data_IF_497666316762
#
_entry.id   IF_497666316762
#
_cell.length_a   1.000
_cell.length_b   1.000
_cell.length_c   1.000
_cell.angle_alpha   90.00
_cell.angle_beta   90.00
_cell.angle_gamma   90.00
#
_symmetry.space_group_name_H-M   'P 1'
#
loop_
_entity.id
_entity.type
_entity.pdbx_description
1 polymer ?
#
# COMPACT_ATOMS: atom_id res chain seq x y z
N UNK A 1 -14.82 0.69 -17.08
CA UNK A 1 -15.84 1.12 -18.21
C UNK A 1 -17.12 0.89 -18.58
N UNK A 2 -17.58 -0.15 -19.04
CA UNK A 2 -18.70 -0.45 -19.31
C UNK A 2 -19.71 -0.31 -18.55
N UNK A 3 -20.33 -0.86 -17.12
CA UNK A 3 -20.36 -0.60 -16.00
C UNK A 3 -20.86 0.75 -15.81
N UNK A 4 -19.98 1.96 -15.56
CA UNK A 4 -20.36 2.79 -15.70
C UNK A 4 -20.88 3.74 -17.16
N UNK A 5 -20.91 2.93 -17.76
CA UNK A 5 -22.01 3.16 -18.98
C UNK A 5 -23.27 3.01 -19.04
N UNK A 6 -23.74 1.93 -18.61
CA UNK A 6 -24.99 1.52 -18.35
C UNK A 6 -25.05 2.50 -17.23
N UNK A 7 -24.81 2.38 -16.55
CA UNK A 7 -25.70 2.89 -15.37
C UNK A 7 -25.46 4.30 -15.19
N UNK A 8 -24.70 4.90 -16.49
CA UNK A 8 -25.46 6.66 -16.91
C UNK A 8 -26.35 6.29 -18.18
N UNK A 9 -26.58 5.30 -18.56
CA UNK A 9 -27.15 5.49 -19.78
C UNK A 9 -28.51 5.20 -19.58
N UNK A 10 -28.59 4.16 -18.42
CA UNK A 10 -30.23 3.68 -17.57
C UNK A 10 -30.22 4.89 -16.39
N UNK A 11 -29.42 5.95 -16.44
CA UNK A 11 -30.49 7.41 -15.52
C UNK A 11 -29.95 7.16 -14.25
N UNK A 12 -29.18 6.29 -13.83
CA UNK A 12 -29.09 5.40 -12.47
C UNK A 12 -27.94 6.51 -11.70
N UNK A 13 -26.89 7.12 -12.38
CA UNK A 13 -25.91 7.08 -11.83
C UNK A 13 -25.74 9.01 -13.09
N UNK A 14 -26.23 9.74 -12.32
CA UNK A 14 -26.17 11.48 -12.97
C UNK A 14 -24.80 12.51 -12.94
N UNK A 15 -25.20 13.34 -13.59
CA UNK A 15 -23.90 14.48 -13.40
C UNK A 15 -23.63 14.95 -12.46
N UNK A 16 -24.52 14.68 -11.21
CA UNK A 16 -24.08 15.49 -9.93
C UNK A 16 -23.09 14.03 -8.66
N UNK A 17 -23.72 12.89 -9.51
CA UNK A 17 -23.13 11.76 -8.66
C UNK A 17 -21.76 11.35 -9.18
N UNK A 18 -21.64 11.72 -11.17
CA UNK A 18 -20.09 11.61 -10.80
C UNK A 18 -18.89 12.62 -10.48
N UNK A 19 -19.85 13.85 -9.88
CA UNK A 19 -19.04 15.05 -9.22
C UNK A 19 -18.06 14.63 -7.75
N UNK A 20 -18.92 13.31 -7.33
CA UNK A 20 -18.63 12.99 -6.19
C UNK A 20 -17.56 11.97 -5.95
N UNK A 21 -17.09 11.35 -7.52
CA UNK A 21 -16.27 10.45 -7.85
C UNK A 21 -14.27 11.34 -7.63
N UNK A 22 -14.11 10.59 -6.36
CA UNK A 22 -12.52 11.47 -5.47
C UNK A 22 -11.67 11.27 -7.01
N UNK A 23 -11.72 12.35 -7.99
CA UNK A 23 -10.77 12.19 -9.07
C UNK A 23 -9.16 13.02 -8.48
N UNK A 24 -9.17 13.10 -7.80
CA UNK A 24 -7.74 13.09 -6.99
C UNK A 24 -6.80 11.99 -6.48
N UNK A 25 -7.60 11.07 -6.30
CA UNK A 25 -7.11 10.02 -6.22
C UNK A 25 -7.18 8.87 -7.37
N UNK A 26 -7.81 9.28 -8.34
CA UNK A 26 -7.65 8.73 -9.73
C UNK A 26 -7.06 9.03 -10.47
N UNK A 27 -6.12 10.33 -10.43
CA UNK A 27 -5.16 11.21 -10.37
C UNK A 27 -4.01 10.45 -10.05
N UNK A 28 -4.19 10.40 -9.08
CA UNK A 28 -2.72 9.80 -8.07
C UNK A 28 -2.48 8.34 -8.63
N UNK A 29 -3.61 7.45 -8.60
CA UNK A 29 -3.09 6.32 -9.19
C UNK A 29 -2.81 6.09 -10.42
N UNK A 30 -2.85 7.22 -11.50
CA UNK A 30 -2.91 7.11 -12.69
C UNK A 30 -1.47 7.80 -13.10
N UNK A 31 -0.68 8.85 -12.03
CA UNK A 31 0.18 9.17 -11.74
C UNK A 31 1.35 8.09 -11.38
N UNK A 32 1.30 7.17 -10.57
CA UNK A 32 1.67 6.18 -10.02
C UNK A 32 2.05 5.04 -10.96
N UNK A 33 1.15 4.88 -11.87
CA UNK A 33 1.42 3.58 -12.85
C UNK A 33 2.14 4.39 -14.37
N UNK A 34 2.25 5.57 -14.08
CA UNK A 34 3.14 6.29 -15.18
C UNK A 34 4.16 6.47 -14.42
N UNK A 35 4.77 7.12 -13.28
CA UNK A 35 5.80 6.59 -12.36
C UNK A 35 6.67 5.13 -12.51
N UNK A 36 5.55 4.14 -12.04
CA UNK A 36 6.13 2.79 -12.50
C UNK A 36 7.10 2.77 -13.95
N UNK A 37 6.20 2.79 -15.37
CA UNK A 37 6.26 2.34 -16.55
C UNK A 37 7.78 3.43 -16.24
N UNK A 38 7.53 4.53 -16.11
CA UNK A 38 9.31 5.39 -16.11
C UNK A 38 10.40 4.80 -15.58
N UNK A 39 10.22 4.35 -14.56
CA UNK A 39 10.99 3.48 -13.79
C UNK A 39 11.43 2.41 -14.72
N UNK A 40 10.71 1.26 -15.44
CA UNK A 40 11.07 0.23 -16.06
C UNK A 40 11.68 1.05 -17.18
N UNK A 41 11.06 2.01 -17.51
CA UNK A 41 11.80 2.05 -19.54
C UNK A 41 13.17 3.39 -19.22
N UNK A 42 13.14 3.59 -17.82
CA UNK A 42 14.61 4.55 -17.61
C UNK A 42 15.89 3.46 -17.42
N UNK A 43 15.39 2.43 -17.09
CA UNK A 43 16.42 1.81 -16.70
C UNK A 43 16.66 1.85 -15.21
N UNK A 44 16.24 2.71 -14.29
CA UNK A 44 15.89 3.11 -12.77
C UNK A 44 16.35 2.28 -12.11
N UNK A 45 14.99 1.04 -12.56
CA UNK A 45 14.85 0.33 -11.38
C UNK A 45 16.30 -0.74 -11.64
N UNK A 46 16.65 -1.21 -12.79
CA UNK A 46 17.62 -2.14 -12.63
C UNK A 46 18.62 -1.25 -12.02
N UNK A 47 19.55 -0.17 -12.01
CA UNK A 47 19.86 0.39 -11.70
C UNK A 47 19.83 0.95 -10.00
N UNK A 48 18.48 0.75 -9.14
CA UNK A 48 18.43 0.80 -8.00
C UNK A 48 18.58 -0.66 -7.51
N UNK A 49 18.20 -1.67 -8.07
CA UNK A 49 18.58 -3.32 -7.94
C UNK A 49 20.45 -3.58 -7.65
N UNK A 50 21.18 -3.21 -8.86
CA UNK A 50 22.25 -3.42 -9.02
C UNK A 50 23.42 -2.46 -8.13
N UNK A 51 22.83 -1.46 -7.56
CA UNK A 51 23.27 -0.51 -6.68
C UNK A 51 22.95 -0.97 -5.07
N UNK A 52 22.10 -1.08 -5.12
CA UNK A 52 21.97 -1.93 -3.65
C UNK A 52 21.37 -3.66 -3.61
N UNK A 53 22.65 -4.45 -2.97
CA UNK A 53 22.41 -5.66 -3.03
C UNK A 53 21.46 -6.50 -2.46
N UNK A 54 20.12 -6.03 -3.24
CA UNK A 54 19.01 -7.13 -2.46
C UNK A 54 19.19 -8.72 -2.81
N UNK A 55 19.65 -8.98 -3.31
CA UNK A 55 19.90 -10.31 -3.60
C UNK A 55 20.91 -10.80 -2.54
N UNK A 56 21.33 -10.31 -1.27
CA UNK A 56 21.85 -10.67 -0.07
C UNK A 56 20.82 -10.33 0.59
N UNK A 57 20.15 -9.91 0.86
CA UNK A 57 19.19 -9.12 1.87
C UNK A 57 18.57 -10.99 1.49
N UNK A 58 18.01 -11.23 3.34
CA UNK A 58 16.71 -11.80 3.43
C UNK A 58 15.40 -11.41 3.03
N UNK A 59 14.75 -12.25 1.79
CA UNK A 59 13.69 -11.71 1.36
C UNK A 59 12.61 -11.04 2.17
N UNK A 60 12.51 -11.98 3.55
CA UNK A 60 11.62 -11.49 4.23
C UNK A 60 11.85 -9.84 4.75
N UNK A 61 13.17 -9.79 5.77
CA UNK A 61 13.87 -8.70 5.66
C UNK A 61 13.45 -7.26 4.61
N UNK A 62 13.24 -7.47 3.33
CA UNK A 62 12.83 -6.38 2.33
C UNK A 62 11.61 -6.44 2.74
N UNK A 63 10.39 -7.44 2.51
CA UNK A 63 9.29 -7.46 2.47
C UNK A 63 9.22 -6.33 4.16
N UNK A 64 9.60 -7.17 5.50
CA UNK A 64 9.64 -5.92 6.43
C UNK A 64 9.69 -4.58 5.99
N UNK A 65 10.97 -4.15 5.84
CA UNK A 65 11.47 -2.63 5.59
C UNK A 65 10.71 -2.34 4.91
N UNK A 66 10.23 -1.88 3.48
CA UNK A 66 9.06 -1.79 2.61
C UNK A 66 7.59 -1.19 3.60
N UNK A 67 7.61 -3.05 4.31
CA UNK A 67 6.26 -2.47 5.12
C UNK A 67 6.06 -1.10 6.20
N UNK A 68 7.47 -1.64 6.79
CA UNK A 68 7.87 -0.16 7.84
C UNK A 68 7.67 1.16 6.94
N UNK A 69 8.93 1.48 6.27
CA UNK A 69 8.22 2.79 5.31
C UNK A 69 7.22 3.22 5.03
N UNK A 70 6.71 2.54 4.17
CA UNK A 70 4.77 2.38 3.92
C UNK A 70 4.30 2.29 5.40
N UNK A 71 4.31 1.87 6.67
CA UNK A 71 3.22 2.39 7.48
C UNK A 71 3.97 3.62 8.21
N UNK A 72 5.07 3.78 7.84
CA UNK A 72 5.81 5.41 8.33
C UNK A 72 5.04 6.39 7.72
N UNK A 73 5.00 6.34 6.05
CA UNK A 73 4.57 7.67 4.92
C UNK A 73 3.43 7.73 5.14
N UNK A 74 1.99 6.52 5.61
CA UNK A 74 1.12 6.35 5.35
C UNK A 74 0.57 7.01 6.86
N UNK A 75 0.94 6.73 8.01
CA UNK A 75 0.84 7.62 9.06
C UNK A 75 1.01 9.79 9.02
N UNK A 76 1.62 9.75 7.90
CA UNK A 76 1.94 11.04 7.69
C UNK A 76 0.93 11.51 6.50
N UNK A 77 0.68 10.49 5.55
CA UNK A 77 0.02 10.62 4.18
C UNK A 77 -1.22 9.95 4.29
N UNK A 78 -2.10 10.33 3.41
CA UNK A 78 -3.31 9.07 3.13
C UNK A 78 -2.87 7.75 3.05
N UNK A 79 -3.86 6.91 3.56
CA UNK A 79 -3.25 5.37 3.54
C UNK A 79 -3.66 5.01 1.85
N UNK A 80 -4.42 5.46 0.97
CA UNK A 80 -4.78 5.54 -0.24
C UNK A 80 -3.31 5.87 -0.94
N UNK A 81 -3.13 7.35 -0.35
CA UNK A 81 -1.92 8.01 -1.07
C UNK A 81 -0.64 7.42 -1.27
N UNK A 82 -0.24 6.54 0.06
CA UNK A 82 1.09 6.05 -0.08
C UNK A 82 0.87 4.53 -0.59
N UNK A 83 -0.07 3.89 -0.42
CA UNK A 83 -0.30 2.74 -1.32
C UNK A 83 -0.23 2.54 -2.74
N UNK A 84 -0.77 3.81 -3.29
CA UNK A 84 -0.66 3.89 -5.16
C UNK A 84 0.70 4.54 -5.13
N UNK A 85 1.18 5.29 -4.68
CA UNK A 85 2.81 5.62 -4.67
C UNK A 85 4.15 4.55 -4.28
N UNK A 86 3.93 3.81 -3.57
CA UNK A 86 4.94 2.88 -3.23
C UNK A 86 4.77 1.56 -3.83
N UNK A 87 3.27 1.44 -4.66
CA UNK A 87 3.05 0.03 -5.22
C UNK A 87 3.59 0.12 -6.54
N UNK A 88 3.67 0.79 -7.44
CA UNK A 88 4.18 1.04 -8.54
C UNK A 88 5.64 0.75 -8.65
N UNK A 89 6.69 1.15 -7.37
CA UNK A 89 8.01 1.18 -7.06
C UNK A 89 8.33 0.20 -6.84
N UNK A 90 7.24 -0.72 -5.68
CA UNK A 90 7.85 -1.86 -5.38
C UNK A 90 7.32 -2.93 -6.34
N UNK A 91 6.59 -2.73 -7.04
CA UNK A 91 6.27 -3.90 -8.07
C UNK A 91 7.37 -3.75 -9.08
N UNK A 92 8.00 -3.04 -9.22
CA UNK A 92 9.25 -3.08 -10.06
C UNK A 92 10.75 -3.59 -9.30
N UNK A 93 11.05 -3.50 -8.45
CA UNK A 93 11.59 -3.71 -7.37
C UNK A 93 11.44 -5.36 -6.88
N UNK A 94 10.58 -5.72 -6.69
CA UNK A 94 9.97 -7.23 -6.41
C UNK A 94 10.11 -7.97 -7.73
N UNK A 95 9.79 -7.39 -9.13
CA UNK A 95 9.78 -8.73 -10.03
C UNK A 95 11.07 -8.33 -10.41
N UNK A 96 12.08 -7.61 -9.99
CA UNK A 96 13.98 -8.25 -10.08
C UNK A 96 13.93 -9.18 -9.25
N UNK A 97 13.85 -9.39 -7.83
CA UNK A 97 13.94 -10.18 -7.33
C UNK A 97 12.68 -11.39 -7.01
N UNK A 98 12.15 -11.71 -8.44
CA UNK A 98 11.14 -12.74 -8.66
C UNK A 98 11.26 -13.67 -7.77
N UNK A 99 12.88 -14.70 -8.55
CA UNK A 99 13.25 -15.74 -7.32
C UNK A 99 13.20 -16.07 -5.77
N UNK A 100 13.40 -14.82 -4.97
CA UNK A 100 14.00 -14.76 -3.84
C UNK A 100 12.66 -14.50 -3.18
N UNK A 101 11.78 -14.15 -3.70
CA UNK A 101 10.71 -14.28 -3.01
C UNK A 101 9.58 -15.46 -3.35
N UNK A 102 10.06 -16.18 -4.04
CA UNK A 102 8.64 -17.25 -5.08
C UNK A 102 8.89 -18.12 -3.93
N UNK A 103 9.40 -18.21 -2.46
CA UNK A 103 9.16 -18.98 -1.52
C UNK A 103 8.49 -18.45 -0.62
N UNK A 104 8.41 -17.20 -0.56
CA UNK A 104 7.04 -16.12 0.25
C UNK A 104 6.04 -16.09 -0.68
N UNK A 105 5.52 -16.70 -1.76
CA UNK A 105 4.34 -16.30 -2.32
C UNK A 105 4.71 -14.93 -3.72
N UNK A 106 5.42 -14.42 -3.81
CA UNK A 106 5.98 -13.93 -4.76
C UNK A 106 5.94 -12.37 -4.99
N UNK A 107 6.30 -11.68 -5.61
CA UNK A 107 5.82 -9.88 -5.96
C UNK A 107 4.44 -9.83 -5.42
N UNK A 108 3.24 -10.82 -5.23
CA UNK A 108 1.93 -10.36 -5.28
C UNK A 108 1.91 -10.30 -3.43
N UNK A 109 2.74 -11.44 -2.61
CA UNK A 109 2.53 -11.33 -1.43
C UNK A 109 3.46 -9.86 -0.84
N UNK A 110 4.72 -10.03 -1.57
CA UNK A 110 5.27 -8.40 -1.35
C UNK A 110 4.17 -6.71 -0.97
N UNK A 111 3.39 -6.86 -2.92
CA UNK A 111 2.17 -6.19 -2.86
C UNK A 111 0.82 -5.78 -1.89
N UNK A 112 0.77 -7.20 -2.19
CA UNK A 112 -0.61 -7.16 -0.64
C UNK A 112 -0.02 -6.81 0.70
N UNK A 113 0.41 -7.07 1.04
CA UNK A 113 1.49 -6.82 2.26
C UNK A 113 2.05 -5.18 2.96
N UNK A 114 2.15 -4.86 1.37
CA UNK A 114 2.34 -3.61 1.35
C UNK A 114 1.00 -2.60 1.67
N UNK A 115 -0.03 -2.96 0.73
CA UNK A 115 -1.84 -2.58 1.11
C UNK A 115 -2.20 -2.93 2.19
N UNK A 116 -1.96 -4.04 3.36
CA UNK A 116 -2.65 -3.89 4.77
C UNK A 116 -1.50 -2.88 5.27
N UNK A 117 0.21 -3.09 5.26
CA UNK A 117 1.06 -2.12 6.08
C UNK A 117 0.34 -0.70 5.70
N UNK A 118 0.08 -0.03 4.62
CA UNK A 118 -0.70 1.10 4.62
C UNK A 118 -1.84 1.54 4.97
N UNK A 119 -2.68 0.10 5.54
CA UNK A 119 -3.93 0.10 5.85
C UNK A 119 -3.94 -0.12 7.32
N UNK A 120 -3.01 -0.53 8.17
CA UNK A 120 -2.93 -0.36 9.32
C UNK A 120 -2.08 0.89 10.06
N UNK A 121 -1.89 1.82 9.29
CA UNK A 121 -1.21 3.21 9.75
C UNK A 121 -2.36 3.63 10.14
N UNK A 122 -2.47 3.74 11.61
CA UNK A 122 -3.07 4.04 12.62
C UNK A 122 -2.85 5.09 13.48
N UNK A 123 -1.55 5.54 13.60
CA UNK A 123 -0.99 6.07 15.12
C UNK A 123 -1.20 7.18 15.40
N UNK A 124 -1.53 8.17 14.61
CA UNK A 124 -1.88 9.94 14.85
C UNK A 124 -3.06 10.00 14.58
N UNK A 125 -4.00 10.78 15.46
CA UNK A 125 -5.22 11.53 14.64
C UNK A 125 -5.23 12.02 13.17
N UNK A 126 -3.85 12.55 12.66
CA UNK A 126 -4.09 13.21 11.21
C UNK A 126 -4.46 11.95 9.92
N UNK A 127 -4.11 10.32 10.64
CA UNK A 127 -3.77 9.75 9.44
C UNK A 127 -5.06 9.28 9.17
N UNK A 128 -6.24 8.90 9.39
CA UNK A 128 -7.14 8.79 8.75
C UNK A 128 -8.63 9.82 9.90
N UNK A 129 -9.99 9.45 9.18
CA UNK A 129 -11.12 10.58 9.32
C UNK A 129 -11.86 9.97 10.90
N UNK A 130 -11.54 9.01 11.03
CA UNK A 130 -11.93 7.94 12.44
C UNK A 130 -11.28 8.52 13.25
N UNK A 131 -9.81 8.42 12.86
CA UNK A 131 -8.87 8.68 14.05
C UNK A 131 -8.90 10.39 14.44
N UNK A 132 -9.34 11.15 13.53
CA UNK A 132 -9.64 12.67 13.80
C UNK A 132 -10.66 12.46 14.60
N UNK A 133 -11.88 11.65 14.47
CA UNK A 133 -13.31 11.62 14.74
C UNK A 133 -12.78 11.53 16.47
N UNK A 134 -12.44 10.22 16.74
CA UNK A 134 -12.10 9.54 17.91
C UNK A 134 -11.11 11.16 19.10
N UNK A 135 -10.41 11.37 18.06
CA UNK A 135 -9.58 12.61 18.86
C UNK A 135 -10.48 13.93 18.99
N UNK A 136 -11.65 14.14 18.47
CA UNK A 136 -12.25 15.44 18.25
C UNK A 136 -13.32 15.41 19.82
N UNK A 137 -13.79 14.01 19.93
CA UNK A 137 -14.23 13.44 21.11
C UNK A 137 -13.64 14.12 22.77
N UNK A 138 -12.44 14.62 22.70
CA UNK A 138 -11.53 15.07 23.99
C UNK A 138 -11.62 13.82 24.97
N UNK A 139 -11.67 12.91 24.73
CA UNK A 139 -11.75 11.68 25.60
C UNK A 139 -10.10 10.41 25.04
N UNK A 140 -9.72 11.00 24.28
CA UNK A 140 -8.16 10.76 23.63
C UNK A 140 -7.34 11.18 23.50
N UNK A 141 -6.03 11.29 24.17
CA UNK A 141 -5.02 12.07 24.01
C UNK A 141 -4.52 11.47 22.30
N UNK A 142 -3.24 12.59 21.90
CA UNK A 142 -2.38 11.70 21.01
C UNK A 142 -1.56 10.41 21.19
N UNK A 143 -1.32 10.60 22.29
CA UNK A 143 -0.13 10.00 22.92
C UNK A 143 -1.19 8.19 23.02
N UNK A 144 -2.10 8.23 23.55
CA UNK A 144 -2.98 7.08 23.79
C UNK A 144 -3.34 6.71 22.42
N UNK A 145 -3.75 7.41 21.27
CA UNK A 145 -3.78 6.76 19.96
C UNK A 145 -2.74 6.45 19.11
N UNK A 146 -1.31 6.89 19.90
CA UNK A 146 -0.11 6.23 19.45
C UNK A 146 0.67 4.65 19.28
N UNK A 147 0.17 4.94 20.84
CA UNK A 147 0.20 3.69 21.78
C UNK A 147 -0.76 2.24 21.09
N UNK A 148 -1.67 2.76 21.01
CA UNK A 148 -3.33 1.65 19.97
C UNK A 148 -2.00 1.54 19.01
N UNK A 149 -2.03 2.57 17.97
CA UNK A 149 -1.88 2.20 16.83
C UNK A 149 -0.61 1.44 16.44
N UNK A 150 0.44 1.84 17.43
CA UNK A 150 1.58 1.09 17.26
C UNK A 150 1.39 -0.52 17.52
N UNK A 151 0.77 -0.83 18.66
CA UNK A 151 0.15 -2.58 19.34
C UNK A 151 -0.83 -2.70 17.71
N UNK A 152 -1.35 -2.50 17.45
CA UNK A 152 -2.02 -2.70 15.87
C UNK A 152 -1.53 -2.74 15.10
N UNK A 153 -0.55 -2.03 14.91
CA UNK A 153 0.81 -2.26 13.42
C UNK A 153 0.97 -3.36 13.73
N UNK A 154 2.03 -3.89 15.02
CA UNK A 154 2.74 -4.84 15.53
C UNK A 154 1.95 -5.89 15.49
N UNK A 155 0.76 -6.16 15.78
CA UNK A 155 -0.19 -7.29 15.78
C UNK A 155 -0.65 -7.47 14.12
N UNK A 156 -0.84 -6.93 13.62
CA UNK A 156 -1.39 -6.70 12.33
C UNK A 156 -0.44 -6.86 11.07
N UNK A 157 0.67 -6.34 11.53
CA UNK A 157 2.29 -7.10 10.61
C UNK A 157 2.80 -9.00 11.16
N UNK A 158 2.56 -8.70 12.22
CA UNK A 158 2.51 -10.45 12.72
C UNK A 158 1.66 -11.35 12.28
N UNK A 159 0.24 -10.78 12.33
CA UNK A 159 -0.65 -12.17 12.15
C UNK A 159 -0.82 -11.06 10.14
N UNK A 160 -1.26 -10.64 9.96
CA UNK A 160 -1.42 -10.03 8.31
C UNK A 160 0.01 -11.24 7.19
N UNK A 161 1.13 -10.82 7.59
CA UNK A 161 2.37 -11.79 6.83
C UNK A 161 2.23 -13.05 7.29
N UNK A 162 2.19 -13.42 8.32
CA UNK A 162 1.73 -14.79 8.58
C UNK A 162 0.95 -15.31 7.95
N UNK A 163 -0.23 -15.15 7.80
CA UNK A 163 -1.39 -15.19 7.07
C UNK A 163 -0.99 -15.13 5.47
N UNK A 164 -0.44 -13.57 4.79
CA UNK A 164 0.23 -13.77 3.35
C UNK A 164 0.97 -14.80 3.04
N UNK A 165 1.92 -14.78 3.74
CA UNK A 165 3.06 -15.84 3.44
C UNK A 165 2.56 -17.25 3.09
N UNK A 166 1.82 -17.64 4.08
CA UNK A 166 0.65 -19.07 4.23
C UNK A 166 0.23 -19.12 3.04
N UNK A 167 -1.00 -18.56 2.55
CA UNK A 167 -1.61 -18.81 1.46
C UNK A 167 -1.02 -18.35 0.36
N UNK A 168 0.38 -17.19 0.14
CA UNK A 168 1.00 -16.96 -0.42
C UNK A 168 1.59 -18.27 -1.29
N UNK A 169 1.96 -18.95 -0.74
CA UNK A 169 2.72 -20.41 -0.91
C UNK A 169 1.80 -21.35 -1.27
N UNK A 170 0.53 -21.30 -0.61
CA UNK A 170 -0.51 -22.16 -1.57
C UNK A 170 -1.46 -21.41 -2.91
N UNK A 171 -1.28 -20.47 -2.77
CA UNK A 171 -2.49 -19.65 -3.94
C UNK A 171 -1.83 -19.16 -5.15
N UNK A 172 -0.83 -18.65 -5.11
CA UNK A 172 0.35 -17.77 -6.26
C UNK A 172 0.87 -18.97 -6.92
N UNK A 173 1.27 -19.85 -6.71
CA UNK A 173 2.32 -21.19 -6.97
C UNK A 173 1.21 -21.74 -8.25
#
# INVERSE_FOLDING_TARGET
MIPLAIFVATGVIGTQELKEINWSVLWMVAGGFALGVALKQTGLASLLVDSIPFSTFPSIAVILLASLVCWLLSTFISNTATAALMMPILAVIGGSMSEQLASLGGVQTLLMGLALSASLAMALPISTPPNALAYSTGLFKAKDMQKFGLIVAVLGFSIGYSVLIAFGVYVWQ
#
